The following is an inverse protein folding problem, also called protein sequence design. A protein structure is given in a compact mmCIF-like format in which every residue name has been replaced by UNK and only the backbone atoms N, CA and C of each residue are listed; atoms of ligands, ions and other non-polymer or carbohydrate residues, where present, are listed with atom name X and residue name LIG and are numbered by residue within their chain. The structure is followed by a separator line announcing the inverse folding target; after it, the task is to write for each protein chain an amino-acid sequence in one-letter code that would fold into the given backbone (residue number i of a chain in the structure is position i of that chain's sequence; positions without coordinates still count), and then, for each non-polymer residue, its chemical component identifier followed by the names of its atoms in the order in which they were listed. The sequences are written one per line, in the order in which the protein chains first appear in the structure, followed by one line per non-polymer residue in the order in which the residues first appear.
data_IF_572965981119
#
_entry.id   IF_572965981119
#
_cell.length_a   1.000
_cell.length_b   1.000
_cell.length_c   1.000
_cell.angle_alpha   90.00
_cell.angle_beta   90.00
_cell.angle_gamma   90.00
#
_symmetry.space_group_name_H-M   'P 1'
#
loop_
_entity.id
_entity.type
_entity.pdbx_description
1 polymer ?
#
# COMPACT_ATOMS: atom_id res chain seq x y z
N UNK A 1 28.29 -31.59 -104.98
CA UNK A 1 26.55 -31.60 -104.10
C UNK A 1 27.45 -31.56 -102.65
N UNK A 2 27.56 -30.63 -102.32
CA UNK A 2 27.90 -30.07 -101.00
C UNK A 2 27.08 -29.70 -99.85
N UNK A 3 26.87 -30.51 -98.78
CA UNK A 3 25.85 -30.53 -97.82
C UNK A 3 26.25 -29.14 -96.62
N UNK A 4 26.37 -28.00 -96.88
CA UNK A 4 27.03 -27.13 -95.73
C UNK A 4 25.76 -27.26 -94.86
N UNK A 5 26.77 -27.98 -93.13
CA UNK A 5 25.89 -28.63 -91.43
C UNK A 5 25.86 -26.73 -91.08
N UNK A 6 24.89 -26.24 -90.89
CA UNK A 6 24.72 -24.86 -89.94
C UNK A 6 25.25 -25.48 -88.81
N UNK A 7 26.33 -24.75 -88.13
CA UNK A 7 26.77 -24.82 -87.05
C UNK A 7 25.64 -23.99 -85.85
N UNK A 8 25.03 -24.78 -85.05
CA UNK A 8 23.96 -23.92 -83.98
C UNK A 8 24.65 -23.46 -82.94
N UNK A 9 24.89 -22.09 -82.71
CA UNK A 9 25.66 -21.64 -81.89
C UNK A 9 24.43 -21.75 -80.54
N UNK A 10 24.30 -22.51 -78.88
CA UNK A 10 23.46 -21.88 -78.34
C UNK A 10 23.58 -20.80 -77.84
N UNK A 11 22.58 -20.06 -77.45
CA UNK A 11 21.91 -19.13 -76.57
C UNK A 11 22.45 -18.87 -75.32
N UNK A 12 23.34 -17.61 -74.86
CA UNK A 12 23.75 -17.52 -73.61
C UNK A 12 22.58 -17.15 -72.58
N UNK A 13 21.85 -17.24 -72.33
CA UNK A 13 20.63 -17.00 -71.66
C UNK A 13 21.15 -17.53 -70.02
N UNK A 14 22.33 -17.35 -69.73
CA UNK A 14 22.40 -17.62 -68.27
C UNK A 14 21.97 -16.74 -67.24
N UNK A 15 20.29 -17.50 -67.41
CA UNK A 15 19.72 -17.03 -65.98
C UNK A 15 20.16 -17.28 -64.35
N UNK A 16 20.02 -16.13 -63.94
CA UNK A 16 20.99 -15.41 -62.68
C UNK A 16 19.48 -16.00 -61.74
N UNK A 17 19.77 -17.34 -60.93
CA UNK A 17 19.00 -17.32 -60.16
C UNK A 17 18.70 -15.91 -59.29
N UNK A 18 17.71 -15.03 -59.11
CA UNK A 18 17.18 -14.48 -58.33
C UNK A 18 17.35 -14.98 -57.19
N UNK A 19 18.80 -14.69 -56.08
CA UNK A 19 18.71 -15.11 -54.37
C UNK A 19 17.89 -14.04 -54.22
N UNK A 20 16.50 -14.24 -54.16
CA UNK A 20 15.31 -13.67 -52.86
C UNK A 20 15.79 -14.00 -51.52
N UNK A 21 16.26 -13.45 -51.00
CA UNK A 21 17.09 -13.10 -49.55
C UNK A 21 15.57 -13.12 -48.95
N UNK A 22 15.28 -14.77 -48.05
CA UNK A 22 13.71 -14.64 -47.46
C UNK A 22 14.53 -14.20 -45.83
N UNK A 23 15.42 -14.46 -45.66
CA UNK A 23 16.35 -13.59 -44.42
C UNK A 23 15.67 -12.80 -44.18
N UNK A 24 16.09 -11.32 -44.66
CA UNK A 24 15.53 -10.15 -44.28
C UNK A 24 14.04 -10.28 -43.86
N UNK A 25 13.22 -10.50 -44.51
CA UNK A 25 11.50 -10.19 -44.24
C UNK A 25 11.18 -11.34 -42.96
N UNK A 26 12.12 -12.50 -42.82
CA UNK A 26 11.45 -13.62 -41.32
C UNK A 26 12.51 -12.31 -40.31
N UNK A 27 13.61 -11.72 -40.35
CA UNK A 27 14.05 -10.79 -38.96
C UNK A 27 13.29 -9.88 -39.12
N UNK A 28 12.46 -8.90 -40.11
CA UNK A 28 11.56 -7.56 -39.80
C UNK A 28 10.45 -8.16 -39.43
N UNK A 29 9.47 -9.63 -39.40
CA UNK A 29 8.49 -10.16 -38.96
C UNK A 29 8.83 -10.48 -37.82
N UNK A 30 9.86 -10.93 -37.35
CA UNK A 30 10.25 -11.90 -35.96
C UNK A 30 10.27 -10.04 -34.96
N UNK A 31 10.98 -9.14 -35.57
CA UNK A 31 11.06 -7.23 -34.82
C UNK A 31 9.82 -6.86 -34.43
N UNK A 32 9.04 -7.45 -35.44
CA UNK A 32 7.69 -6.71 -34.94
C UNK A 32 6.80 -7.28 -34.54
N UNK A 33 6.71 -8.73 -33.94
CA UNK A 33 6.06 -9.35 -33.25
C UNK A 33 6.75 -9.20 -31.56
N UNK A 34 8.20 -8.99 -31.51
CA UNK A 34 8.43 -8.43 -30.33
C UNK A 34 8.45 -6.86 -29.58
N UNK A 35 7.76 -6.01 -30.71
CA UNK A 35 6.97 -4.98 -30.45
C UNK A 35 5.67 -5.06 -30.12
N UNK A 36 4.93 -6.38 -30.38
CA UNK A 36 3.74 -6.07 -29.90
C UNK A 36 3.63 -6.77 -29.00
N UNK A 37 4.79 -7.81 -28.56
CA UNK A 37 4.62 -8.00 -27.20
C UNK A 37 5.12 -7.68 -25.82
N UNK A 38 6.05 -6.76 -26.13
CA UNK A 38 6.63 -5.94 -25.26
C UNK A 38 5.41 -4.53 -24.93
N UNK A 39 4.54 -4.27 -26.17
CA UNK A 39 3.52 -3.06 -25.68
C UNK A 39 2.33 -4.02 -24.80
N UNK A 40 1.93 -5.23 -25.27
CA UNK A 40 1.05 -5.96 -24.28
C UNK A 40 1.55 -6.39 -22.81
N UNK A 41 2.28 -6.41 -22.48
CA UNK A 41 3.38 -6.67 -21.44
C UNK A 41 3.13 -5.28 -20.47
N UNK A 42 3.26 -4.36 -21.04
CA UNK A 42 3.04 -2.64 -20.44
C UNK A 42 1.92 -2.92 -20.53
N UNK A 43 0.85 -3.32 -21.04
CA UNK A 43 -0.79 -3.14 -20.73
C UNK A 43 -0.97 -3.50 -19.63
N UNK A 44 -0.06 -4.74 -19.73
CA UNK A 44 -0.87 -5.79 -18.05
C UNK A 44 0.05 -5.44 -16.68
N UNK A 45 1.19 -4.61 -16.84
CA UNK A 45 2.21 -4.66 -16.18
C UNK A 45 2.22 -2.86 -15.07
N UNK A 46 1.60 -2.14 -16.02
CA UNK A 46 1.10 -1.08 -15.59
C UNK A 46 0.12 -1.20 -15.12
N UNK A 47 -1.30 -1.14 -14.85
CA UNK A 47 -2.26 -1.26 -13.89
C UNK A 47 -1.85 -2.05 -12.55
N UNK A 48 -0.86 -3.58 -12.98
CA UNK A 48 -0.84 -4.02 -11.59
C UNK A 48 0.31 -3.26 -10.53
N UNK A 49 1.30 -2.21 -11.51
CA UNK A 49 1.75 -1.17 -10.37
C UNK A 49 1.37 -0.62 -9.98
N UNK A 50 0.38 -0.13 -10.54
CA UNK A 50 -0.78 0.89 -10.10
C UNK A 50 -1.25 0.42 -8.63
N UNK A 51 -2.21 -0.61 -8.83
CA UNK A 51 -2.56 -1.28 -8.01
C UNK A 51 -1.25 -1.64 -6.58
N UNK A 52 -0.23 -1.69 -6.84
CA UNK A 52 0.52 -2.13 -6.01
C UNK A 52 1.18 -0.77 -5.11
N UNK A 53 1.03 0.36 -5.74
CA UNK A 53 1.43 1.52 -5.16
C UNK A 53 0.18 1.91 -4.43
N UNK A 54 -1.50 1.54 -4.68
CA UNK A 54 -2.42 1.96 -4.47
C UNK A 54 -2.06 1.26 -2.75
N UNK A 55 -2.21 -0.10 -2.84
CA UNK A 55 -2.02 -0.72 -1.78
C UNK A 55 -1.17 -0.43 -0.44
N UNK A 56 0.12 -0.04 -1.13
CA UNK A 56 1.05 -0.04 0.05
C UNK A 56 0.88 1.46 0.66
N UNK A 57 0.16 2.76 -0.53
CA UNK A 57 -0.43 3.84 0.19
C UNK A 57 -1.50 3.48 1.23
N UNK A 58 -2.48 2.49 1.13
CA UNK A 58 -3.47 1.91 2.10
C UNK A 58 -3.01 1.46 3.11
N UNK A 59 -1.97 0.76 3.19
CA UNK A 59 -1.31 0.24 4.17
C UNK A 59 -0.82 1.16 5.26
N UNK A 60 -0.29 2.04 4.77
CA UNK A 60 0.74 3.08 5.29
C UNK A 60 -0.46 4.05 6.24
N UNK A 61 -1.38 4.57 5.07
CA UNK A 61 -2.29 4.87 6.03
C UNK A 61 -2.93 4.56 7.35
N UNK A 62 -3.35 3.41 7.09
CA UNK A 62 -4.11 2.18 8.01
C UNK A 62 -2.96 2.25 9.41
N UNK A 63 -1.14 1.87 8.91
CA UNK A 63 -0.54 1.85 10.02
C UNK A 63 -0.47 2.94 11.22
N UNK A 64 -0.72 4.48 10.10
CA UNK A 64 -0.22 6.03 10.88
C UNK A 64 -1.28 5.38 11.50
N UNK A 65 -2.83 5.71 11.13
CA UNK A 65 -4.08 5.36 11.76
C UNK A 65 -4.11 4.95 13.44
N UNK A 66 -3.34 3.85 13.18
CA UNK A 66 -3.75 2.79 14.19
C UNK A 66 -2.41 3.12 15.20
N UNK A 67 -1.17 3.74 15.03
CA UNK A 67 -0.43 4.77 15.60
C UNK A 67 -1.05 5.76 16.55
N UNK A 68 -2.20 6.59 15.63
CA UNK A 68 -2.74 7.51 16.45
C UNK A 68 -3.76 7.56 17.29
N UNK A 69 -4.69 5.87 17.05
CA UNK A 69 -5.52 5.38 17.94
C UNK A 69 -4.95 4.80 19.39
N UNK A 70 -3.38 4.42 18.95
CA UNK A 70 -3.10 3.84 20.43
C UNK A 70 -2.39 4.95 21.00
N UNK A 71 -1.41 6.11 20.38
CA UNK A 71 -1.33 7.40 21.16
C UNK A 71 -2.27 7.97 22.32
N UNK A 72 -3.51 7.97 21.31
CA UNK A 72 -4.63 8.26 22.04
C UNK A 72 -5.17 7.64 23.31
N UNK A 73 -5.28 6.87 22.94
CA UNK A 73 -5.70 5.41 23.84
C UNK A 73 -4.72 5.81 25.29
N UNK A 74 -3.37 5.69 25.12
CA UNK A 74 -2.48 5.92 26.09
C UNK A 74 -2.59 7.04 27.12
N UNK A 75 -2.59 8.30 26.07
CA UNK A 75 -2.48 9.59 26.90
C UNK A 75 -4.08 9.94 27.50
N UNK A 76 -5.11 9.42 27.12
CA UNK A 76 -6.13 9.22 27.64
C UNK A 76 -6.43 8.29 29.07
N UNK A 77 -5.84 7.12 28.98
CA UNK A 77 -5.63 6.07 30.08
C UNK A 77 -4.49 6.99 31.29
N UNK A 78 -3.53 7.91 30.61
CA UNK A 78 -3.30 8.39 31.73
C UNK A 78 -3.57 9.30 32.27
N UNK A 79 -4.76 9.94 31.86
CA UNK A 79 -5.53 11.23 32.23
C UNK A 79 -6.65 10.87 32.98
N UNK A 80 -6.68 9.25 32.95
CA UNK A 80 -8.08 8.41 33.70
C UNK A 80 -7.12 8.15 34.95
N UNK A 81 -6.26 7.80 34.66
CA UNK A 81 -5.25 6.67 36.00
C UNK A 81 -5.24 7.59 37.42
N UNK A 82 -4.67 9.24 37.09
CA UNK A 82 -4.23 9.87 38.02
C UNK A 82 -5.22 9.94 39.39
N UNK A 83 -4.96 9.90 40.80
CA UNK A 83 -5.58 10.09 42.16
C UNK A 83 -7.32 10.98 41.81
N UNK A 84 -7.23 12.32 41.37
CA UNK A 84 -8.55 12.93 40.92
C UNK A 84 -8.84 12.44 39.43
N UNK A 85 -8.36 11.68 38.72
CA UNK A 85 -8.76 10.95 37.24
C UNK A 85 -10.06 10.74 37.28
N UNK A 86 -10.83 10.95 36.14
CA UNK A 86 -12.27 10.47 35.50
C UNK A 86 -12.59 10.14 34.42
N UNK A 87 -13.03 9.15 34.38
CA UNK A 87 -13.71 8.78 32.41
C UNK A 87 -13.89 10.14 31.85
N UNK A 88 -14.75 11.29 32.36
CA UNK A 88 -14.78 12.35 31.70
C UNK A 88 -13.51 13.64 31.34
N UNK A 89 -12.65 13.35 31.81
CA UNK A 89 -11.15 13.74 31.73
C UNK A 89 -10.61 13.10 31.42
N UNK A 90 -10.51 11.65 30.67
CA UNK A 90 -9.65 10.45 29.86
C UNK A 90 -10.33 11.12 28.66
N UNK A 91 -11.72 10.85 28.30
CA UNK A 91 -12.42 11.23 26.95
C UNK A 91 -12.23 12.99 26.67
N UNK A 92 -12.36 13.67 27.38
CA UNK A 92 -11.26 15.23 26.98
C UNK A 92 -9.91 14.94 26.70
N UNK A 93 -9.42 14.34 27.35
CA UNK A 93 -7.87 14.07 27.13
C UNK A 93 -7.71 13.45 25.73
N UNK A 94 -8.59 12.21 25.04
CA UNK A 94 -8.27 11.70 23.60
C UNK A 94 -9.03 12.63 22.93
N UNK A 95 -10.34 13.82 23.23
CA UNK A 95 -10.15 14.21 22.16
C UNK A 95 -9.53 15.38 21.29
N UNK A 96 -8.15 16.14 22.67
CA UNK A 96 -7.73 17.17 22.64
C UNK A 96 -6.29 16.59 21.59
N UNK A 97 -6.05 15.14 21.85
CA UNK A 97 -5.07 14.62 21.09
C UNK A 97 -5.32 14.16 19.75
N UNK A 98 -6.76 13.90 19.46
CA UNK A 98 -7.17 13.64 18.34
C UNK A 98 -7.31 14.71 17.46
N UNK A 99 -7.59 16.03 18.07
CA UNK A 99 -7.37 17.67 17.51
C UNK A 99 -6.21 17.69 17.24
N UNK A 100 -4.95 17.60 18.04
CA UNK A 100 -3.56 17.69 17.81
C UNK A 100 -3.11 17.23 16.60
N UNK A 101 -3.54 16.24 16.26
CA UNK A 101 -3.18 14.98 15.76
C UNK A 101 -3.67 14.78 14.41
N UNK A 102 -4.56 16.04 14.54
CA UNK A 102 -5.11 15.97 12.99
C UNK A 102 -6.55 15.16 12.81
N UNK A 103 -7.09 14.55 12.26
CA UNK A 103 -8.12 13.55 11.84
C UNK A 103 -8.07 13.09 10.60
N UNK A 104 -6.91 13.66 10.06
CA UNK A 104 -7.00 13.05 8.62
C UNK A 104 -7.00 11.61 8.06
N UNK A 105 -6.09 10.80 8.70
CA UNK A 105 -5.96 9.06 8.39
C UNK A 105 -6.88 8.64 8.85
N UNK A 106 -7.56 9.19 10.51
CA UNK A 106 -8.39 8.25 11.01
C UNK A 106 -9.85 8.77 11.36
N UNK A 107 -10.82 8.28 10.88
CA UNK A 107 -12.50 8.78 10.51
C UNK A 107 -13.42 8.06 11.39
N UNK A 108 -14.34 8.68 11.71
CA UNK A 108 -15.32 7.94 12.57
C UNK A 108 -14.78 7.66 13.74
N UNK A 109 -14.52 7.98 14.59
CA UNK A 109 -13.78 8.07 15.97
C UNK A 109 -14.54 7.85 17.38
N UNK A 110 -14.86 6.88 17.57
CA UNK A 110 -15.23 6.42 19.10
C UNK A 110 -14.69 6.22 20.14
N UNK A 111 -14.34 6.70 21.08
CA UNK A 111 -13.66 6.52 22.28
C UNK A 111 -14.87 6.44 23.40
N UNK A 112 -14.13 5.10 23.95
CA UNK A 112 -15.01 4.22 25.23
C UNK A 112 -14.09 3.96 26.16
N UNK A 113 -14.10 4.89 27.80
CA UNK A 113 -13.36 4.93 28.81
C UNK A 113 -13.66 4.44 30.13
N UNK A 114 -13.62 3.35 30.51
CA UNK A 114 -14.34 2.74 31.64
C UNK A 114 -12.78 3.43 33.44
N UNK A 115 -13.37 3.35 34.44
CA UNK A 115 -13.21 3.15 35.23
C UNK A 115 -13.66 2.42 36.30
N UNK A 116 -12.98 1.89 36.96
CA UNK A 116 -13.47 1.01 37.89
C UNK A 116 -12.54 1.70 39.40
N UNK A 117 -13.29 0.48 40.37
CA UNK A 117 -12.27 1.04 41.63
C UNK A 117 -10.82 0.69 41.68
N UNK A 118 -9.60 -0.01 40.64
CA UNK A 118 -8.66 -0.01 41.23
C UNK A 118 -7.95 -0.30 39.97
N UNK A 119 -8.68 0.34 38.98
CA UNK A 119 -8.03 -0.29 37.46
C UNK A 119 -8.86 1.09 36.72
N UNK A 120 -7.99 1.32 35.16
CA UNK A 120 -8.76 2.12 34.14
C UNK A 120 -8.48 1.78 32.86
N UNK A 121 -9.61 1.34 31.86
CA UNK A 121 -9.33 1.10 30.34
C UNK A 121 -9.44 2.50 29.49
N UNK A 122 -9.03 2.38 28.39
CA UNK A 122 -9.48 3.16 27.32
C UNK A 122 -9.56 2.50 25.82
N UNK A 123 -10.69 2.37 25.25
CA UNK A 123 -10.65 2.08 23.92
C UNK A 123 -11.03 2.88 22.93
N UNK A 124 -10.31 2.82 22.02
CA UNK A 124 -10.21 3.67 20.48
C UNK A 124 -10.63 2.82 19.40
N UNK A 125 -11.78 3.35 18.73
CA UNK A 125 -12.16 2.86 17.72
C UNK A 125 -12.34 3.39 16.86
N UNK A 126 -12.46 3.23 15.22
CA UNK A 126 -12.37 4.03 14.00
C UNK A 126 -12.06 3.26 12.55
N UNK A 127 -11.95 4.01 11.79
CA UNK A 127 -11.50 4.00 10.31
C UNK A 127 -10.30 4.35 9.47
N UNK A 128 -9.64 3.24 9.37
CA UNK A 128 -8.53 4.63 8.34
C UNK A 128 -8.98 5.24 6.81
N UNK A 129 -8.44 6.38 6.72
CA UNK A 129 -8.95 6.63 5.38
C UNK A 129 -8.73 5.86 4.34
N UNK A 130 -9.67 5.75 3.25
CA UNK A 130 -9.46 5.23 1.94
C UNK A 130 -8.66 5.29 0.80
N UNK A 131 -7.57 5.29 0.54
CA UNK A 131 -6.53 5.80 -0.54
C UNK A 131 -7.20 4.56 -1.62
N UNK A 132 -7.09 3.31 -1.36
CA UNK A 132 -8.59 2.26 -2.42
C UNK A 132 -9.94 2.29 -2.29
N UNK A 133 -10.19 3.18 -3.78
CA UNK A 133 -11.45 3.22 -3.43
C UNK A 133 -12.46 1.57 -2.85
N UNK A 134 -13.34 2.00 -1.84
CA UNK A 134 -13.97 0.92 -1.45
C UNK A 134 -13.52 0.12 -0.44
N UNK A 135 -12.43 0.19 -0.24
CA UNK A 135 -11.40 -0.61 0.74
C UNK A 135 -11.39 0.89 2.40
N UNK A 136 -11.84 0.20 3.60
CA UNK A 136 -12.24 0.66 4.72
C UNK A 136 -12.01 -0.43 5.60
N UNK A 137 -10.60 -0.04 6.18
CA UNK A 137 -9.87 -0.87 7.12
C UNK A 137 -10.01 -0.28 8.37
N UNK A 138 -10.68 -1.06 9.81
CA UNK A 138 -11.11 -0.98 10.65
C UNK A 138 -9.76 -0.47 11.53
N UNK A 139 -9.69 0.20 12.69
CA UNK A 139 -8.72 0.66 13.66
C UNK A 139 -9.37 0.61 14.83
N UNK A 140 -8.03 -0.31 15.58
CA UNK A 140 -8.96 -0.32 17.17
C UNK A 140 -7.63 -0.17 17.57
N UNK A 141 -7.84 0.08 19.29
CA UNK A 141 -6.57 0.55 20.17
C UNK A 141 -7.05 0.23 21.45
N UNK A 142 -6.25 -0.03 22.64
CA UNK A 142 -7.20 -0.08 23.66
C UNK A 142 -5.64 0.06 24.66
N UNK A 143 -5.91 0.50 25.58
CA UNK A 143 -4.79 0.67 27.04
C UNK A 143 -5.61 0.51 28.10
N UNK A 144 -5.21 -0.49 29.23
CA UNK A 144 -5.41 -0.46 30.27
C UNK A 144 -4.02 -0.55 31.33
N UNK A 145 -5.22 0.09 32.42
CA UNK A 145 -3.40 0.00 33.48
C UNK A 145 -4.41 -0.10 35.06
N UNK A 146 -3.58 0.10 35.97
CA UNK A 146 -4.22 0.05 37.36
C UNK A 146 -4.42 1.40 38.18
N UNK A 147 -5.10 1.93 38.71
CA UNK A 147 -5.29 3.33 39.13
C UNK A 147 -3.92 3.80 40.15
N UNK A 148 -3.84 5.00 40.06
CA UNK A 148 -2.18 5.42 40.86
C UNK A 148 -3.05 5.43 41.91
N UNK A 149 -2.39 5.25 43.13
CA UNK A 149 -2.98 5.63 44.07
C UNK A 149 -1.34 6.42 45.34
N UNK A 150 -1.75 7.20 46.07
CA UNK A 150 -0.64 7.81 46.69
C UNK A 150 -0.61 7.13 47.78
N UNK A 151 0.80 6.45 47.73
CA UNK A 151 0.87 5.33 49.29
C UNK A 151 2.24 6.38 49.52
N UNK A 152 1.60 6.76 50.62
CA UNK A 152 2.79 8.43 52.05
C UNK A 152 3.97 6.69 51.89
N UNK A 153 4.93 7.33 51.71
CA UNK A 153 6.17 6.74 51.80
C UNK A 153 6.33 6.25 53.22
N UNK A 154 6.90 4.93 53.63
CA UNK A 154 7.19 4.63 54.78
C UNK A 154 8.27 4.96 55.07
N UNK A 155 7.97 6.83 56.07
CA UNK A 155 8.97 7.08 56.46
C UNK A 155 9.53 6.52 57.72
N UNK A 156 10.84 5.65 57.41
CA UNK A 156 11.32 4.55 58.67
C UNK A 156 11.07 6.08 59.42
N UNK A 157 11.11 5.51 60.44
CA UNK A 157 11.31 6.31 62.15
C UNK A 157 12.97 6.20 61.80
N UNK A 158 13.53 7.27 62.39
CA UNK A 158 14.85 7.22 62.93
C UNK A 158 15.19 6.01 64.60
#
# INVERSE_FOLDING_TARGET
MTVIAALRLPDPVDRIPSRRFPERRRLLERARDDRGAVTTEIVLVLPLLFTLVLVIGQVTVWAHATHMAQATASHALSATRVEDGTAQSGRTDAQHVLDQLGRGPLRSVTVSVTRDADSASVRVEGTATSVVPFLHLPVHAESAGPLERFQPGNQAAP
#
